data_IF_938723732836
#
_entry.id   IF_938723732836
#
_cell.length_a   1.000
_cell.length_b   1.000
_cell.length_c   1.000
_cell.angle_alpha   90.00
_cell.angle_beta   90.00
_cell.angle_gamma   90.00
#
_symmetry.space_group_name_H-M   'P 1'
#
loop_
_entity.id
_entity.type
_entity.pdbx_description
1 polymer ?
#
# COMPACT_ATOMS: atom_id res chain seq x y z
N UNK A 1 2.16 -56.10 -21.01
CA UNK A 1 1.28 -54.83 -20.57
C UNK A 1 1.24 -54.10 -19.89
N UNK A 2 1.43 -52.69 -20.84
CA UNK A 2 1.90 -51.21 -20.28
C UNK A 2 1.71 -50.94 -19.16
N UNK A 3 2.65 -50.77 -18.35
CA UNK A 3 2.77 -50.16 -16.76
C UNK A 3 2.67 -48.39 -17.26
N UNK A 4 1.02 -48.04 -17.03
CA UNK A 4 0.78 -46.40 -17.30
C UNK A 4 1.17 -45.75 -16.16
N UNK A 5 2.75 -45.35 -16.00
CA UNK A 5 2.77 -44.68 -14.70
C UNK A 5 2.42 -43.22 -14.83
N UNK A 6 1.47 -42.96 -13.85
CA UNK A 6 0.75 -41.32 -13.95
C UNK A 6 1.55 -40.57 -12.89
N UNK A 7 2.16 -39.98 -13.82
CA UNK A 7 3.26 -38.61 -13.07
C UNK A 7 2.45 -37.51 -12.60
N UNK A 8 1.83 -37.44 -11.47
CA UNK A 8 1.49 -36.27 -10.58
C UNK A 8 1.77 -35.13 -11.15
N UNK A 9 2.06 -34.07 -11.68
CA UNK A 9 2.67 -32.77 -11.86
C UNK A 9 1.87 -32.50 -10.54
N UNK A 10 2.76 -32.01 -9.66
CA UNK A 10 2.18 -31.05 -8.35
C UNK A 10 2.90 -30.06 -8.84
N UNK A 11 2.03 -28.58 -9.39
CA UNK A 11 2.26 -27.77 -9.69
C UNK A 11 2.42 -26.71 -8.34
N UNK A 12 3.07 -26.93 -7.81
CA UNK A 12 3.50 -25.33 -6.93
C UNK A 12 3.43 -24.44 -6.82
N UNK A 13 2.36 -24.22 -6.65
CA UNK A 13 1.66 -23.21 -7.09
C UNK A 13 2.93 -22.11 -6.22
N UNK A 14 4.12 -21.84 -6.33
CA UNK A 14 4.31 -20.15 -5.53
C UNK A 14 3.75 -19.08 -5.70
N UNK A 15 2.86 -19.26 -4.58
CA UNK A 15 2.50 -17.54 -3.71
C UNK A 15 3.43 -16.83 -3.90
N UNK A 16 4.16 -16.03 -5.36
CA UNK A 16 5.04 -14.99 -4.76
C UNK A 16 4.39 -13.99 -4.20
N UNK A 17 4.75 -13.07 -3.17
CA UNK A 17 4.20 -12.80 -2.32
C UNK A 17 3.77 -11.07 -3.32
N UNK A 18 2.50 -11.09 -4.55
CA UNK A 18 3.03 -9.97 -5.17
C UNK A 18 2.79 -8.29 -4.58
N UNK A 19 2.79 -8.31 -3.16
CA UNK A 19 3.04 -6.96 -2.57
C UNK A 19 4.22 -6.72 -2.66
N UNK A 20 5.49 -7.77 -2.30
CA UNK A 20 6.71 -7.79 -2.54
C UNK A 20 7.28 -7.94 -3.65
N UNK A 21 6.95 -8.05 -4.65
CA UNK A 21 7.66 -7.90 -6.16
C UNK A 21 7.12 -6.47 -6.50
N UNK A 22 5.69 -5.61 -6.12
CA UNK A 22 5.53 -4.62 -6.22
C UNK A 22 6.14 -3.42 -5.65
N UNK A 23 7.06 -3.60 -4.46
CA UNK A 23 7.85 -3.04 -3.53
C UNK A 23 9.37 -3.12 -3.76
N UNK A 24 9.69 -3.79 -4.82
CA UNK A 24 10.80 -4.16 -5.52
C UNK A 24 10.69 -3.03 -6.71
N UNK A 25 9.63 -3.43 -7.13
CA UNK A 25 9.56 -2.01 -8.11
C UNK A 25 9.55 -1.23 -8.10
N UNK A 26 8.91 -0.67 -6.85
CA UNK A 26 8.86 1.20 -6.62
C UNK A 26 10.63 1.04 -6.02
N UNK A 27 11.44 0.42 -5.62
CA UNK A 27 12.66 0.49 -5.17
C UNK A 27 13.49 0.49 -6.11
N UNK A 28 13.56 -0.14 -7.55
CA UNK A 28 14.09 0.11 -8.46
C UNK A 28 13.57 1.33 -9.37
N UNK A 29 12.33 1.72 -9.42
CA UNK A 29 12.10 3.42 -9.88
C UNK A 29 12.74 4.63 -8.65
N UNK A 30 12.59 4.12 -7.68
CA UNK A 30 13.33 5.69 -6.81
C UNK A 30 14.60 5.47 -7.09
N UNK A 31 15.46 4.24 -6.90
CA UNK A 31 16.37 4.01 -7.25
C UNK A 31 17.28 4.80 -8.54
N UNK A 32 15.92 4.70 -9.26
CA UNK A 32 16.73 5.59 -10.94
C UNK A 32 16.12 7.01 -10.93
N UNK A 33 15.10 7.56 -9.76
CA UNK A 33 15.35 8.91 -9.88
C UNK A 33 16.02 9.82 -8.86
N UNK A 34 16.65 8.77 -7.60
CA UNK A 34 17.28 9.48 -6.78
C UNK A 34 18.42 8.54 -6.43
N UNK A 35 19.40 8.92 -6.29
CA UNK A 35 20.51 7.64 -6.55
C UNK A 35 21.01 7.49 -4.81
N UNK A 36 20.56 8.32 -3.90
CA UNK A 36 21.03 8.73 -2.92
C UNK A 36 19.66 7.92 -2.12
N UNK A 37 18.63 7.43 -2.65
CA UNK A 37 17.45 6.57 -2.40
C UNK A 37 18.41 4.95 -2.21
N UNK A 38 18.22 4.42 -0.50
CA UNK A 38 18.84 3.51 -0.30
C UNK A 38 18.07 2.31 0.42
N UNK A 39 16.89 2.75 0.92
CA UNK A 39 15.33 2.09 1.53
C UNK A 39 14.19 2.73 1.43
N UNK A 40 13.40 2.27 1.87
CA UNK A 40 11.90 3.00 1.91
C UNK A 40 11.71 2.80 4.09
N UNK A 41 11.30 4.08 4.69
CA UNK A 41 11.35 3.76 6.06
C UNK A 41 10.12 3.95 6.41
N UNK A 42 9.98 3.28 7.83
CA UNK A 42 8.57 3.66 8.12
C UNK A 42 8.62 4.80 8.64
N UNK A 43 9.27 5.42 9.20
CA UNK A 43 9.28 6.77 9.48
C UNK A 43 8.72 7.73 8.95
N UNK A 44 9.41 8.12 7.53
CA UNK A 44 8.96 8.84 6.95
C UNK A 44 7.64 8.60 6.01
N UNK A 45 7.04 7.17 6.18
CA UNK A 45 5.89 6.89 5.67
C UNK A 45 4.59 7.49 6.62
N UNK A 46 5.24 7.49 8.02
CA UNK A 46 3.84 7.53 9.02
C UNK A 46 4.33 9.27 9.37
N UNK A 47 5.14 10.24 8.58
CA UNK A 47 5.34 11.53 8.49
C UNK A 47 4.85 11.90 7.39
N UNK A 48 4.23 11.53 5.64
CA UNK A 48 3.46 11.49 5.00
C UNK A 48 2.15 10.88 4.83
N UNK A 49 2.04 9.76 5.94
CA UNK A 49 0.71 9.33 6.36
C UNK A 49 -0.21 10.29 7.41
N UNK A 50 0.99 11.06 8.51
CA UNK A 50 -0.10 11.93 9.19
C UNK A 50 0.03 13.76 8.78
N UNK A 51 0.72 13.86 7.92
CA UNK A 51 0.80 15.16 7.01
C UNK A 51 -0.29 15.98 6.91
N UNK A 52 -0.95 17.18 6.62
CA UNK A 52 -1.90 17.94 6.67
C UNK A 52 -1.39 18.66 5.40
N UNK A 53 -2.79 18.65 4.73
CA UNK A 53 -2.29 19.27 3.47
C UNK A 53 -3.64 19.76 2.75
N UNK A 54 -3.38 21.14 1.96
CA UNK A 54 -4.41 21.78 1.12
C UNK A 54 -5.16 20.29 0.27
N UNK A 55 -5.99 19.52 -0.01
CA UNK A 55 -6.01 18.72 -1.06
C UNK A 55 -7.16 18.64 -1.60
N UNK A 56 -8.20 17.61 -1.79
CA UNK A 56 -9.16 17.64 -2.75
C UNK A 56 -10.25 18.47 -2.09
N UNK A 57 -10.79 19.31 -3.12
CA UNK A 57 -11.89 20.15 -2.52
C UNK A 57 -11.61 21.18 -1.72
N UNK A 58 -9.82 21.87 -1.89
CA UNK A 58 -9.64 23.17 -1.24
C UNK A 58 -10.02 22.58 0.63
N UNK A 59 -9.73 21.42 0.84
CA UNK A 59 -9.77 20.95 2.29
C UNK A 59 -8.80 20.17 3.22
N UNK A 60 -8.50 20.73 4.19
CA UNK A 60 -7.20 20.57 4.78
C UNK A 60 -7.45 19.39 5.29
N UNK A 61 -6.68 18.07 4.91
CA UNK A 61 -7.18 17.10 4.94
C UNK A 61 -5.45 16.10 5.05
N UNK A 62 -5.12 15.13 5.59
CA UNK A 62 -4.38 13.83 5.78
C UNK A 62 -4.87 12.30 5.45
N UNK A 63 -4.07 11.80 5.24
CA UNK A 63 -4.35 10.41 5.03
C UNK A 63 -5.22 9.55 6.81
N UNK A 64 -4.56 9.93 7.43
CA UNK A 64 -5.00 9.91 8.75
C UNK A 64 -6.87 10.79 8.96
N UNK A 65 -7.53 11.31 8.27
CA UNK A 65 -8.92 11.95 8.01
C UNK A 65 -10.08 10.61 7.62
N UNK A 66 -9.30 9.73 6.96
CA UNK A 66 -10.14 9.05 6.66
C UNK A 66 -9.91 7.21 7.38
N UNK A 67 -8.42 7.16 7.26
CA UNK A 67 -8.22 5.97 7.91
C UNK A 67 -7.89 5.99 9.80
N UNK A 68 -7.65 6.98 9.71
CA UNK A 68 -7.44 7.25 11.32
C UNK A 68 -5.75 6.96 12.16
N UNK A 69 -5.98 7.02 13.37
CA UNK A 69 -4.20 6.63 13.76
C UNK A 69 -4.15 5.16 13.80
N UNK A 70 -5.13 4.88 14.55
CA UNK A 70 -5.54 3.15 14.74
C UNK A 70 -5.66 3.00 13.57
N UNK A 71 -5.08 1.97 12.94
CA UNK A 71 -4.91 1.60 11.99
C UNK A 71 -6.00 -0.13 11.60
N UNK A 72 -5.87 -0.65 13.19
CA UNK A 72 -6.48 -1.77 13.44
C UNK A 72 -8.38 -1.37 13.43
N UNK A 73 -8.63 -0.38 14.01
CA UNK A 73 -10.04 -0.02 13.66
C UNK A 73 -10.75 0.22 12.46
N UNK A 74 -12.27 -0.02 12.39
CA UNK A 74 -12.81 1.41 11.05
C UNK A 74 -12.62 2.81 11.07
N UNK A 75 -12.92 3.04 9.81
CA UNK A 75 -12.75 4.44 10.02
C UNK A 75 -13.96 4.88 8.91
N UNK A 76 -14.46 6.05 8.64
CA UNK A 76 -14.94 6.25 7.44
C UNK A 76 -14.18 7.82 6.40
N UNK A 77 -14.27 7.34 5.24
CA UNK A 77 -13.94 8.70 4.10
C UNK A 77 -14.55 9.68 4.78
N UNK A 78 -13.46 10.61 4.74
CA UNK A 78 -13.86 12.07 5.31
C UNK A 78 -15.13 12.92 4.40
N UNK A 79 -15.25 12.46 3.19
CA UNK A 79 -15.96 13.11 2.13
C UNK A 79 -17.50 12.89 1.72
N UNK A 80 -17.63 11.29 2.07
CA UNK A 80 -18.69 10.51 2.13
C UNK A 80 -19.12 9.90 2.44
N UNK A 81 -18.64 10.19 4.56
CA UNK A 81 -18.83 9.10 5.78
C UNK A 81 -19.28 7.50 4.99
N UNK A 82 -18.68 6.93 4.02
CA UNK A 82 -18.39 5.28 3.94
C UNK A 82 -17.43 4.92 4.84
N UNK A 83 -17.92 4.02 5.40
CA UNK A 83 -17.22 2.68 5.93
C UNK A 83 -15.81 2.52 5.71
N UNK A 84 -15.15 2.30 5.86
CA UNK A 84 -13.97 2.04 5.49
C UNK A 84 -13.19 1.01 6.81
N UNK A 85 -13.17 -0.53 6.37
CA UNK A 85 -12.54 -1.37 7.14
C UNK A 85 -10.98 -1.15 7.36
N UNK A 86 -10.53 -2.09 8.85
CA UNK A 86 -9.41 -1.64 9.33
C UNK A 86 -8.16 -1.77 7.93
N UNK A 87 -7.20 -0.85 8.03
CA UNK A 87 -6.08 -0.61 7.05
C UNK A 87 -4.94 -1.84 7.71
N UNK A 88 -4.85 -2.21 8.75
CA UNK A 88 -3.75 -3.10 9.09
C UNK A 88 -4.21 -4.85 9.05
N UNK A 89 -2.77 -5.29 8.52
CA UNK A 89 -3.26 -6.72 8.30
C UNK A 89 -3.50 -7.86 9.23
N UNK A 90 -3.57 -6.98 10.70
CA UNK A 90 -3.45 -7.85 12.09
C UNK A 90 -4.72 -8.20 12.06
N UNK A 91 -5.55 -7.47 11.84
CA UNK A 91 -7.21 -7.36 12.02
C UNK A 91 -7.53 -7.65 11.03
N UNK A 92 -6.88 -7.38 9.51
CA UNK A 92 -7.72 -7.53 8.59
C UNK A 92 -6.68 -8.10 7.37
N UNK A 93 -6.74 -9.38 7.26
CA UNK A 93 -5.68 -9.96 6.63
C UNK A 93 -5.83 -9.84 5.08
N UNK A 94 -6.65 -9.67 4.39
CA UNK A 94 -7.03 -9.43 3.21
C UNK A 94 -6.56 -7.87 2.81
N UNK A 95 -5.56 -6.77 3.34
CA UNK A 95 -5.44 -5.91 3.20
C UNK A 95 -4.00 -6.10 2.22
N UNK A 96 -3.78 -5.08 1.34
CA UNK A 96 -2.41 -5.16 0.53
C UNK A 96 -2.06 -6.73 0.09
N UNK A 97 -3.04 -7.29 0.18
CA UNK A 97 -2.86 -8.99 -0.99
C UNK A 97 -3.22 -8.56 -2.34
N UNK A 98 -4.33 -8.12 -2.86
CA UNK A 98 -4.28 -7.46 -3.92
C UNK A 98 -3.50 -6.20 -4.45
N UNK A 99 -2.56 -6.39 -5.72
CA UNK A 99 -1.73 -4.92 -5.75
C UNK A 99 -2.21 -4.33 -6.67
N UNK A 100 -3.15 -4.46 -7.39
CA UNK A 100 -3.68 -4.19 -8.69
C UNK A 100 -4.98 -2.89 -8.11
N UNK A 101 -5.54 -3.32 -6.71
CA UNK A 101 -5.57 -2.33 -5.36
C UNK A 101 -5.52 -1.86 -4.93
N UNK A 102 -3.66 -2.34 -4.24
CA UNK A 102 -3.17 -1.03 -3.97
C UNK A 102 -2.72 -0.21 -4.74
N UNK A 103 -2.13 -0.36 -5.96
CA UNK A 103 -1.81 0.72 -6.65
C UNK A 103 -2.96 1.40 -6.84
N UNK A 104 -4.07 1.26 -7.19
CA UNK A 104 -5.39 1.87 -7.45
C UNK A 104 -5.56 3.20 -6.26
N UNK A 105 -5.86 2.20 -5.04
CA UNK A 105 -5.84 3.05 -3.90
C UNK A 105 -4.53 3.95 -3.48
N UNK A 106 -3.49 3.88 -3.36
CA UNK A 106 -2.59 4.83 -3.34
C UNK A 106 -2.39 6.13 -4.60
N UNK A 107 -2.87 5.71 -5.32
CA UNK A 107 -2.74 7.41 -6.77
C UNK A 107 -3.92 7.60 -6.29
N UNK A 108 -5.24 7.42 -5.61
CA UNK A 108 -5.98 7.75 -5.34
C UNK A 108 -5.83 8.93 -4.21
N UNK A 109 -5.69 8.12 -2.88
CA UNK A 109 -5.33 8.69 -1.98
C UNK A 109 -4.04 9.31 -1.73
N UNK A 110 -3.12 9.38 -2.72
CA UNK A 110 -2.25 10.56 -3.01
C UNK A 110 -2.74 11.97 -3.48
N UNK A 111 -3.46 11.56 -4.54
CA UNK A 111 -4.60 13.28 -5.13
C UNK A 111 -5.33 13.53 -4.27
N UNK A 112 -5.80 12.67 -3.15
CA UNK A 112 -7.09 13.22 -2.98
C UNK A 112 -6.14 14.26 -1.54
N UNK A 113 -5.39 13.72 -1.26
CA UNK A 113 -4.71 14.03 -0.02
C UNK A 113 -3.65 15.22 -0.54
N UNK A 114 -2.78 15.09 -1.17
CA UNK A 114 -1.38 15.95 -1.87
C UNK A 114 -1.80 16.36 -3.58
N UNK A 115 -2.56 16.82 -3.90
CA UNK A 115 -3.09 16.76 -4.91
C UNK A 115 -2.05 16.35 -6.15
N UNK A 116 -1.30 14.97 -6.06
CA UNK A 116 -0.13 14.68 -6.99
C UNK A 116 -0.13 13.59 -7.37
N UNK A 117 0.47 12.47 -7.64
CA UNK A 117 0.71 11.31 -7.73
C UNK A 117 1.76 11.21 -6.64
N UNK A 118 1.97 10.20 -5.37
CA UNK A 118 3.18 9.60 -4.89
C UNK A 118 4.44 9.58 -5.69
N UNK A 119 5.68 9.28 -5.53
CA UNK A 119 6.82 9.41 -5.83
C UNK A 119 6.93 7.84 -5.68
N UNK A 120 7.57 7.01 -6.08
CA UNK A 120 7.98 5.54 -5.71
C UNK A 120 8.20 5.44 -4.49
N UNK A 121 9.37 6.81 -3.78
CA UNK A 121 9.44 5.77 -2.59
C UNK A 121 8.82 6.56 -1.31
N UNK A 122 8.08 7.97 -1.92
CA UNK A 122 6.68 7.80 -0.76
C UNK A 122 5.89 6.50 -0.45
N UNK A 123 5.42 6.43 -2.01
CA UNK A 123 4.07 5.21 -1.78
C UNK A 123 5.10 4.09 -1.62
N UNK A 124 6.24 3.81 -1.39
CA UNK A 124 7.14 2.78 -0.58
C UNK A 124 6.85 2.83 0.95
N UNK A 125 7.48 4.12 1.44
CA UNK A 125 7.32 4.48 3.06
C UNK A 125 6.11 4.60 2.89
N UNK A 126 5.10 4.76 2.65
CA UNK A 126 3.48 4.81 2.94
C UNK A 126 3.22 3.18 3.22
N UNK A 127 3.59 2.05 2.25
CA UNK A 127 3.76 1.20 2.44
C UNK A 127 4.18 0.04 3.73
N UNK A 128 5.34 0.11 3.59
CA UNK A 128 6.33 -0.42 4.99
C UNK A 128 5.47 0.10 6.35
N UNK A 129 5.02 1.60 6.28
CA UNK A 129 4.78 2.46 7.23
C UNK A 129 3.24 1.21 7.75
N UNK A 130 2.17 1.25 6.58
CA UNK A 130 0.96 0.67 6.51
C UNK A 130 1.13 -0.66 7.48
N UNK A 131 2.39 -1.85 6.77
CA UNK A 131 2.58 -2.93 7.15
C UNK A 131 2.96 -2.97 8.39
N UNK A 132 3.75 -2.31 9.05
CA UNK A 132 4.26 -2.36 10.67
C UNK A 132 3.31 -2.26 11.65
N UNK A 133 2.12 -1.62 11.61
CA UNK A 133 0.95 -1.32 12.36
C UNK A 133 0.29 -2.67 12.71
#
# INVERSE_FOLDING_TARGET
MKKLLLIFIFATFCFSNELNTYLNSLKQEAKTKNSNFKEFSVKRGEEIFTSKHIGKKGKEIACTSCHGIDLTKKNENYFTAKEIEPLSKKVNPTRLTDVKKVKKWLRRNFKDVYNRVGTAQEKGDVLVYILSK
#
